data_IF_539103090327
#
_entry.id   IF_539103090327
#
_cell.length_a   1.000
_cell.length_b   1.000
_cell.length_c   1.000
_cell.angle_alpha   90.00
_cell.angle_beta   90.00
_cell.angle_gamma   90.00
#
_symmetry.space_group_name_H-M   'P 1'
#
loop_
_entity.id
_entity.type
_entity.pdbx_description
1 polymer ?
#
# COMPACT_ATOMS: atom_id res chain seq x y z
N UNK A 1 -21.48 -41.20 -19.78
CA UNK A 1 -21.15 -39.87 -20.14
C UNK A 1 -19.70 -39.57 -19.30
N UNK A 2 -18.88 -40.31 -19.46
CA UNK A 2 -17.54 -40.74 -18.17
C UNK A 2 -16.87 -39.14 -18.81
N UNK A 3 -16.54 -38.76 -17.55
CA UNK A 3 -15.07 -37.61 -18.10
C UNK A 3 -14.62 -37.94 -16.85
N UNK A 4 -13.45 -38.49 -18.01
CA UNK A 4 -11.99 -38.89 -17.62
C UNK A 4 -11.05 -37.87 -16.97
N UNK A 5 -11.27 -37.42 -15.65
CA UNK A 5 -9.25 -36.96 -14.77
C UNK A 5 -8.40 -38.05 -15.40
N UNK A 6 -7.72 -36.88 -15.58
CA UNK A 6 -6.09 -37.86 -15.89
C UNK A 6 -5.35 -37.99 -14.61
N UNK A 7 -5.30 -39.02 -13.91
CA UNK A 7 -4.01 -39.44 -13.12
C UNK A 7 -2.72 -39.26 -13.39
N UNK A 8 -2.10 -38.16 -12.38
CA UNK A 8 -1.36 -36.95 -11.78
C UNK A 8 -0.87 -37.57 -10.47
N UNK A 9 -0.58 -38.78 -10.23
CA UNK A 9 -0.02 -39.35 -9.25
C UNK A 9 1.01 -40.69 -9.52
N UNK A 10 2.37 -40.29 -9.47
CA UNK A 10 3.68 -40.93 -9.03
C UNK A 10 4.35 -40.30 -10.02
N UNK A 11 5.01 -39.16 -9.44
CA UNK A 11 6.57 -38.93 -8.96
C UNK A 11 6.49 -38.29 -8.21
N UNK A 12 7.75 -39.95 -7.73
CA UNK A 12 8.36 -40.30 -6.12
C UNK A 12 8.70 -38.82 -5.54
N UNK A 13 8.51 -37.97 -4.79
CA UNK A 13 9.63 -37.13 -4.09
C UNK A 13 10.47 -38.14 -3.23
N UNK A 14 12.08 -37.23 -3.63
CA UNK A 14 13.07 -38.58 -3.12
C UNK A 14 13.45 -37.58 -1.82
N UNK A 15 12.55 -36.91 -1.14
CA UNK A 15 12.76 -36.71 0.16
C UNK A 15 11.72 -37.53 1.35
N UNK A 16 12.52 -38.74 2.10
CA UNK A 16 12.03 -39.97 3.17
C UNK A 16 12.13 -39.02 4.34
N UNK A 17 11.08 -38.66 4.95
CA UNK A 17 11.01 -38.30 6.56
C UNK A 17 11.85 -39.03 7.40
N UNK A 18 12.63 -39.71 6.90
CA UNK A 18 13.58 -40.26 7.81
C UNK A 18 15.15 -39.62 7.89
N UNK A 19 15.27 -38.35 7.45
CA UNK A 19 16.54 -37.61 7.03
C UNK A 19 16.90 -36.86 7.87
N UNK A 20 15.57 -36.08 8.33
CA UNK A 20 15.37 -35.17 9.67
C UNK A 20 16.11 -35.34 10.87
N UNK A 21 17.52 -34.92 11.37
CA UNK A 21 17.98 -35.13 12.08
C UNK A 21 17.68 -35.32 12.97
N UNK A 22 17.75 -35.93 14.15
CA UNK A 22 16.90 -36.38 15.63
C UNK A 22 17.47 -35.18 16.05
N UNK A 23 16.45 -34.83 17.34
CA UNK A 23 16.42 -33.81 17.95
C UNK A 23 17.42 -33.57 19.06
N UNK A 24 18.58 -34.47 18.82
CA UNK A 24 19.61 -34.83 19.99
C UNK A 24 20.80 -34.35 19.21
N UNK A 25 20.31 -34.00 17.70
CA UNK A 25 21.64 -32.96 17.35
C UNK A 25 21.68 -31.83 17.37
N UNK A 26 20.80 -30.80 17.84
CA UNK A 26 20.50 -29.68 18.24
C UNK A 26 21.51 -29.09 18.73
N UNK A 27 22.60 -28.99 19.25
CA UNK A 27 23.65 -28.59 20.08
C UNK A 27 23.58 -27.14 20.52
N UNK A 28 23.08 -26.77 21.77
CA UNK A 28 22.84 -25.37 22.01
C UNK A 28 23.81 -24.38 21.58
N UNK A 29 23.68 -24.08 20.46
CA UNK A 29 24.70 -22.63 20.04
C UNK A 29 25.42 -22.65 20.86
N UNK A 30 26.93 -22.81 20.65
CA UNK A 30 28.37 -22.05 20.93
C UNK A 30 28.13 -21.24 21.94
N UNK A 31 27.78 -20.73 23.09
CA UNK A 31 27.92 -19.19 23.10
C UNK A 31 28.81 -18.10 22.69
N UNK A 32 28.48 -17.84 21.59
CA UNK A 32 29.40 -16.55 21.25
C UNK A 32 30.20 -16.11 22.44
N UNK A 33 31.22 -15.69 22.21
CA UNK A 33 31.93 -15.63 22.83
C UNK A 33 31.69 -13.79 23.95
N UNK A 34 31.19 -13.69 25.13
CA UNK A 34 30.61 -12.98 25.26
C UNK A 34 31.10 -11.30 24.67
N UNK A 35 30.69 -11.07 23.83
CA UNK A 35 31.21 -9.45 23.03
C UNK A 35 31.54 -8.41 24.27
N UNK A 36 33.15 -8.53 24.66
CA UNK A 36 33.83 -7.47 25.53
C UNK A 36 33.27 -6.44 25.43
N UNK A 37 32.71 -5.78 26.84
CA UNK A 37 32.37 -4.39 27.73
C UNK A 37 32.89 -3.39 26.82
N UNK A 38 33.70 -3.40 26.02
CA UNK A 38 34.96 -2.33 25.70
C UNK A 38 33.69 -1.33 24.74
N UNK A 39 32.66 -1.50 24.03
CA UNK A 39 32.45 -0.74 22.76
C UNK A 39 30.76 -0.46 23.69
N UNK A 40 30.72 0.03 24.62
CA UNK A 40 29.94 0.72 25.06
C UNK A 40 29.52 2.34 24.67
N UNK A 41 30.32 2.66 23.94
CA UNK A 41 30.12 4.12 22.59
C UNK A 41 29.03 3.99 22.52
N UNK A 42 28.39 5.36 23.00
CA UNK A 42 27.07 5.71 22.63
C UNK A 42 26.98 5.27 20.89
N UNK A 43 26.22 4.67 20.98
CA UNK A 43 25.06 3.47 19.99
C UNK A 43 24.07 4.97 19.46
N UNK A 44 24.38 6.25 18.60
CA UNK A 44 23.34 7.19 18.45
C UNK A 44 22.22 6.66 17.72
N UNK A 45 21.18 6.35 19.28
CA UNK A 45 19.98 6.00 18.25
C UNK A 45 19.46 6.72 17.35
N UNK A 46 19.47 6.05 16.20
CA UNK A 46 18.83 6.64 15.02
C UNK A 46 17.72 6.80 14.85
N UNK A 47 16.92 7.90 15.17
CA UNK A 47 15.26 7.81 15.05
C UNK A 47 15.44 7.94 13.68
N UNK A 48 14.17 7.25 13.37
CA UNK A 48 13.24 7.13 11.77
C UNK A 48 12.03 8.24 11.76
N UNK A 49 11.90 9.17 11.03
CA UNK A 49 10.33 9.75 10.83
C UNK A 49 9.65 9.07 9.36
N UNK A 50 8.32 8.86 9.41
CA UNK A 50 7.61 8.12 8.20
C UNK A 50 6.94 9.46 8.27
N UNK A 51 6.52 10.11 7.37
CA UNK A 51 5.47 11.20 6.90
C UNK A 51 4.36 10.51 6.02
N UNK A 52 3.04 9.90 6.20
CA UNK A 52 2.30 9.74 5.09
C UNK A 52 2.17 10.78 4.32
N UNK A 53 2.33 10.43 2.91
CA UNK A 53 1.77 12.02 2.37
C UNK A 53 1.47 11.56 0.81
N UNK A 54 0.35 12.53 0.21
CA UNK A 54 -0.50 11.99 -1.14
C UNK A 54 0.17 11.99 -2.31
N UNK A 55 -0.15 11.18 -3.51
CA UNK A 55 0.77 10.89 -4.57
C UNK A 55 0.71 12.42 -5.25
N UNK A 56 1.82 13.12 -5.72
CA UNK A 56 1.78 14.08 -6.46
C UNK A 56 0.86 14.12 -8.18
N UNK A 57 1.35 13.18 -8.30
CA UNK A 57 0.01 12.76 -9.23
C UNK A 57 -1.75 12.67 -8.81
N UNK A 58 -2.68 13.35 -8.98
CA UNK A 58 -3.92 13.12 -8.64
C UNK A 58 -4.65 11.83 -9.22
N UNK A 59 -4.40 11.11 -10.12
CA UNK A 59 -4.76 10.07 -11.29
C UNK A 59 -4.02 9.39 -10.04
N UNK A 60 -2.78 9.34 -9.72
CA UNK A 60 -2.97 8.15 -8.54
C UNK A 60 -3.23 8.28 -7.64
N UNK A 61 -3.91 9.42 -7.14
CA UNK A 61 -4.76 9.55 -5.88
C UNK A 61 -5.82 9.10 -5.77
N UNK A 62 -6.45 9.24 -6.90
CA UNK A 62 -7.46 8.80 -7.17
C UNK A 62 -7.63 6.47 -7.30
N UNK A 63 -6.91 6.60 -8.33
CA UNK A 63 -7.49 5.07 -8.87
C UNK A 63 -5.64 4.42 -8.74
N UNK A 64 -4.94 4.92 -7.71
CA UNK A 64 -3.60 4.22 -7.19
C UNK A 64 -4.22 2.97 -6.40
N UNK A 65 -3.13 2.12 -5.85
CA UNK A 65 -3.44 0.81 -5.59
C UNK A 65 -2.68 1.53 -3.64
N UNK A 66 -3.63 1.13 -2.32
CA UNK A 66 -3.72 1.39 -1.02
C UNK A 66 -2.04 0.57 -0.68
N UNK A 67 -1.32 1.01 0.05
CA UNK A 67 0.13 0.39 0.43
C UNK A 67 -0.11 -1.43 1.13
N UNK A 68 -1.32 -1.34 1.66
CA UNK A 68 -1.73 -2.76 1.90
C UNK A 68 -2.47 -3.95 0.58
N UNK A 69 -2.75 -3.22 -0.75
CA UNK A 69 -3.30 -3.97 -2.08
C UNK A 69 -2.09 -5.39 -1.80
N UNK A 70 -3.49 -6.47 -2.12
CA UNK A 70 -2.31 -7.44 -2.68
C UNK A 70 -1.59 -7.04 -3.82
N UNK A 71 -1.75 -6.23 -5.10
CA UNK A 71 -0.90 -5.62 -6.15
C UNK A 71 0.49 -5.14 -5.68
N UNK A 72 0.33 -4.39 -4.01
CA UNK A 72 1.92 -4.07 -3.98
C UNK A 72 2.45 -5.12 -3.38
N UNK A 73 1.96 -6.50 -3.01
CA UNK A 73 3.15 -7.43 -2.64
C UNK A 73 3.35 -8.26 -3.98
N UNK A 74 2.12 -8.62 -4.87
CA UNK A 74 2.38 -9.37 -6.18
C UNK A 74 2.86 -9.12 -7.07
N UNK A 75 2.98 -7.71 -7.36
CA UNK A 75 3.75 -6.64 -8.69
C UNK A 75 4.78 -6.04 -8.17
N UNK A 76 4.93 -5.36 -7.46
CA UNK A 76 5.65 -4.31 -6.81
C UNK A 76 7.05 -4.81 -6.09
N UNK A 77 6.73 -5.98 -5.68
CA UNK A 77 7.85 -6.87 -4.64
C UNK A 77 8.63 -7.28 -6.25
N UNK A 78 8.49 -7.83 -7.48
CA UNK A 78 9.33 -7.95 -8.78
C UNK A 78 10.01 -6.82 -9.02
N UNK A 79 9.53 -5.62 -8.99
CA UNK A 79 10.13 -4.25 -8.94
C UNK A 79 10.98 -3.61 -7.67
N UNK A 80 10.44 -3.84 -6.84
CA UNK A 80 11.35 -2.91 -5.75
C UNK A 80 11.94 -4.28 -4.72
N UNK A 81 11.81 -5.33 -4.84
CA UNK A 81 12.46 -6.67 -3.92
C UNK A 81 11.44 -6.49 -2.65
N UNK A 82 11.75 -7.80 -2.44
CA UNK A 82 10.35 -8.14 -0.92
C UNK A 82 10.75 -7.33 0.00
N UNK A 83 12.08 -7.03 0.32
CA UNK A 83 12.25 -6.17 1.59
C UNK A 83 11.71 -5.23 1.57
N UNK A 84 11.84 -3.74 0.49
CA UNK A 84 11.42 -2.85 0.09
C UNK A 84 10.21 -3.00 0.56
N UNK A 85 9.39 -3.73 -0.19
CA UNK A 85 7.39 -4.15 -0.59
C UNK A 85 7.09 -4.08 1.42
N UNK A 86 7.92 -5.04 1.97
CA UNK A 86 7.96 -5.51 3.12
C UNK A 86 7.50 -4.41 4.31
N UNK A 87 9.04 -3.41 3.78
CA UNK A 87 8.98 -1.76 4.64
C UNK A 87 7.49 -1.16 3.97
N UNK A 88 7.24 -0.99 3.11
CA UNK A 88 6.32 0.15 2.39
C UNK A 88 4.82 -0.88 2.81
N UNK A 89 4.85 -2.19 3.44
CA UNK A 89 3.51 -2.24 3.59
C UNK A 89 3.57 -2.42 4.90
N UNK A 90 4.58 -2.11 5.82
CA UNK A 90 4.41 -1.55 7.37
C UNK A 90 3.96 -0.46 7.61
N UNK A 91 4.37 0.70 6.71
CA UNK A 91 4.10 1.85 7.02
C UNK A 91 2.01 2.42 7.64
N UNK A 92 1.27 1.84 6.19
CA UNK A 92 0.38 2.11 7.02
C UNK A 92 -0.01 1.31 8.71
N UNK A 93 0.57 0.42 9.19
CA UNK A 93 0.52 0.06 10.70
C UNK A 93 1.41 1.19 11.84
N UNK A 94 2.90 1.62 10.79
CA UNK A 94 3.09 2.58 12.17
C UNK A 94 2.53 4.03 12.20
N UNK A 95 1.55 4.15 11.08
CA UNK A 95 0.46 5.54 11.49
C UNK A 95 -0.39 5.05 12.09
N UNK A 96 -1.06 4.31 12.64
CA UNK A 96 -1.90 3.85 13.61
C UNK A 96 -1.29 4.40 14.15
N UNK A 97 -0.41 4.66 15.31
CA UNK A 97 0.17 5.04 16.45
C UNK A 97 0.13 6.60 16.31
N UNK A 98 0.29 7.04 15.18
CA UNK A 98 0.52 8.71 14.73
C UNK A 98 0.95 9.06 13.56
N UNK A 99 0.85 10.35 12.81
CA UNK A 99 2.05 10.75 11.78
C UNK A 99 1.95 11.84 11.73
N UNK A 100 3.69 12.09 11.85
CA UNK A 100 4.33 11.30 11.39
C UNK A 100 4.65 10.08 12.55
N UNK A 101 4.93 8.89 11.37
CA UNK A 101 5.68 7.97 12.68
C UNK A 101 7.27 7.62 13.20
N UNK A 102 7.52 7.83 14.28
CA UNK A 102 8.67 7.67 14.05
C UNK A 102 9.22 6.42 15.08
N UNK A 103 10.58 5.87 14.42
CA UNK A 103 10.72 4.90 15.41
C UNK A 103 12.48 4.22 15.01
N UNK A 104 12.83 3.85 15.84
CA UNK A 104 14.19 3.43 15.90
C UNK A 104 14.63 2.52 14.69
N UNK A 105 15.88 2.82 14.21
CA UNK A 105 16.31 2.35 12.78
C UNK A 105 16.42 0.64 13.08
N UNK A 106 17.09 0.43 14.40
CA UNK A 106 17.45 -0.80 15.11
C UNK A 106 16.61 -1.65 15.22
N UNK A 107 15.14 -1.09 15.66
CA UNK A 107 13.72 -1.61 15.85
C UNK A 107 12.98 -1.93 14.61
N UNK A 108 13.28 -1.22 13.86
CA UNK A 108 12.47 -1.29 12.29
C UNK A 108 13.74 -2.48 11.61
N UNK A 109 14.67 -2.67 11.46
CA UNK A 109 15.02 -3.62 10.85
C UNK A 109 15.49 -4.66 11.52
N UNK A 110 14.65 -5.06 12.61
CA UNK A 110 15.07 -6.32 13.59
C UNK A 110 13.69 -6.42 13.28
N UNK A 111 12.56 -5.61 13.44
CA UNK A 111 10.83 -5.97 12.72
C UNK A 111 10.60 -6.38 11.61
N UNK A 112 11.45 -6.25 10.86
CA UNK A 112 11.98 -6.71 9.02
C UNK A 112 12.40 -8.20 9.25
N UNK A 113 13.20 -8.59 10.01
CA UNK A 113 14.04 -9.45 9.95
C UNK A 113 15.35 -9.35 9.63
N UNK A 114 16.27 -7.93 9.42
CA UNK A 114 16.73 -7.37 8.74
C UNK A 114 18.45 -7.71 9.59
N UNK A 115 18.22 -7.83 11.19
CA UNK A 115 19.31 -7.63 11.98
C UNK A 115 19.43 -6.36 12.68
N UNK A 116 20.39 -5.77 13.23
CA UNK A 116 20.67 -5.15 13.99
C UNK A 116 21.12 -3.85 13.42
N UNK A 117 21.19 -4.32 12.09
CA UNK A 117 22.55 -3.05 11.43
C UNK A 117 21.82 -1.89 10.83
N UNK A 118 22.37 -0.64 11.09
CA UNK A 118 21.72 0.37 10.74
C UNK A 118 22.81 1.42 9.96
N UNK A 119 23.76 0.91 10.07
CA UNK A 119 24.86 2.06 8.87
C UNK A 119 24.24 1.88 7.68
N UNK A 120 24.81 3.32 7.09
CA UNK A 120 24.68 3.20 5.37
C UNK A 120 24.20 2.31 4.27
N UNK A 121 25.29 1.02 4.41
CA UNK A 121 25.54 0.58 3.82
C UNK A 121 24.05 -0.66 4.31
N UNK A 122 23.31 -1.12 5.36
CA UNK A 122 22.24 -1.51 6.10
C UNK A 122 21.51 -1.69 4.89
N UNK A 123 20.83 -3.51 5.23
CA UNK A 123 19.98 -3.46 4.23
C UNK A 123 18.26 -2.86 4.51
N UNK A 124 18.21 -2.23 5.62
CA UNK A 124 17.29 -1.17 5.71
C UNK A 124 17.67 0.18 5.06
N UNK A 125 18.82 0.44 5.06
CA UNK A 125 18.89 1.82 4.37
C UNK A 125 18.52 1.30 3.00
N UNK A 126 19.59 0.42 2.28
CA UNK A 126 19.40 0.31 1.07
C UNK A 126 17.78 0.07 0.40
N UNK A 127 16.86 -0.35 1.21
CA UNK A 127 15.53 -0.79 1.20
C UNK A 127 15.14 0.56 1.09
N UNK A 128 15.15 1.78 2.06
CA UNK A 128 14.44 3.05 2.05
C UNK A 128 14.83 3.61 0.71
N UNK A 129 16.00 3.79 0.06
CA UNK A 129 17.19 3.89 -1.23
C UNK A 129 16.24 3.69 -2.16
N UNK A 130 15.88 2.06 -1.74
CA UNK A 130 14.93 2.18 -3.15
C UNK A 130 13.56 2.79 -3.38
N UNK A 131 13.20 3.03 -2.31
CA UNK A 131 11.39 2.85 -2.20
C UNK A 131 11.58 4.82 -2.97
N UNK A 132 12.84 5.42 -2.55
CA UNK A 132 12.89 6.57 -3.26
C UNK A 132 12.88 6.48 -4.63
N UNK A 133 14.17 5.98 -5.31
CA UNK A 133 14.75 5.32 -6.74
C UNK A 133 13.26 5.03 -7.32
N UNK A 134 12.20 4.12 -6.36
CA UNK A 134 11.00 3.77 -7.69
C UNK A 134 9.89 4.67 -7.29
N UNK A 135 10.15 6.12 -7.02
CA UNK A 135 9.45 7.39 -6.28
C UNK A 135 7.83 6.57 -5.81
N UNK A 136 8.39 5.60 -4.81
CA UNK A 136 7.24 5.17 -3.97
C UNK A 136 7.32 6.04 -2.34
N UNK A 137 8.41 6.78 -2.54
CA UNK A 137 8.72 7.32 -1.38
C UNK A 137 9.83 8.75 -1.49
N UNK A 138 9.64 10.08 -1.05
CA UNK A 138 11.01 11.00 -1.29
C UNK A 138 11.16 11.19 0.28
N UNK A 139 12.76 11.68 0.09
CA UNK A 139 13.73 12.08 1.16
C UNK A 139 12.74 13.17 2.12
N UNK A 140 13.07 12.85 3.04
CA UNK A 140 12.57 14.62 4.55
C UNK A 140 13.53 15.41 4.18
N UNK A 141 13.28 16.60 4.23
CA UNK A 141 14.32 17.96 4.01
C UNK A 141 14.38 18.14 5.54
N UNK A 142 14.43 17.63 6.76
CA UNK A 142 14.76 17.85 7.96
C UNK A 142 15.06 17.35 8.93
N UNK A 143 14.74 15.86 8.48
CA UNK A 143 15.04 14.46 9.43
C UNK A 143 15.32 13.09 8.92
N UNK A 144 15.80 11.97 9.42
CA UNK A 144 16.59 10.80 8.88
C UNK A 144 15.34 10.44 8.54
N UNK A 145 14.31 10.40 6.90
CA UNK A 145 13.01 9.55 7.11
C UNK A 145 13.19 9.73 5.95
N UNK A 146 11.59 9.22 5.99
CA UNK A 146 10.84 9.26 4.24
C UNK A 146 9.68 9.81 4.18
N UNK A 147 8.88 10.77 3.43
CA UNK A 147 7.77 10.85 3.08
C UNK A 147 7.35 9.77 2.06
N UNK A 148 6.83 8.59 2.73
CA UNK A 148 5.85 7.93 1.70
C UNK A 148 4.38 7.72 1.25
N UNK A 149 4.39 7.71 -0.27
CA UNK A 149 2.98 7.95 -0.88
C UNK A 149 2.01 7.14 -0.45
N UNK A 150 1.21 7.54 0.30
CA UNK A 150 -0.35 6.58 0.78
C UNK A 150 -0.88 5.58 -0.60
N UNK A 151 -0.61 6.21 -2.14
CA UNK A 151 -0.82 5.09 -2.82
C UNK A 151 0.28 5.08 -3.94
N UNK A 152 0.39 3.91 -4.04
CA UNK A 152 1.00 3.80 -5.76
C UNK A 152 0.91 3.38 -6.67
N UNK A 153 1.06 4.07 -7.80
CA UNK A 153 1.30 3.45 -8.84
C UNK A 153 0.58 2.20 -9.78
N UNK A 154 0.30 1.86 -10.98
CA UNK A 154 0.34 0.92 -11.41
C UNK A 154 1.91 0.76 -12.31
N UNK A 155 2.32 -0.68 -11.92
CA UNK A 155 3.60 -0.82 -12.68
C UNK A 155 3.74 0.05 -14.60
N UNK A 156 4.45 0.80 -14.53
CA UNK A 156 4.62 1.12 -15.80
C UNK A 156 5.19 0.30 -16.81
N UNK A 157 4.67 0.48 -18.09
CA UNK A 157 5.51 -0.42 -19.22
C UNK A 157 6.47 -0.90 -19.39
N UNK A 158 7.01 -0.35 -19.19
CA UNK A 158 8.95 -0.44 -19.13
C UNK A 158 9.44 -1.10 -17.66
N UNK A 159 8.32 -1.51 -16.91
CA UNK A 159 8.75 -2.07 -15.56
C UNK A 159 7.93 -3.55 -15.78
N UNK A 160 7.09 -3.44 -16.97
CA UNK A 160 6.43 -4.59 -17.20
C UNK A 160 7.36 -5.32 -18.24
N UNK A 161 8.28 -4.94 -18.82
CA UNK A 161 9.09 -5.37 -19.58
C UNK A 161 10.24 -6.55 -19.21
N UNK A 162 10.38 -6.10 -17.30
CA UNK A 162 11.54 -6.97 -17.02
C UNK A 162 10.68 -7.90 -15.42
N UNK A 163 9.96 -8.11 -16.05
CA UNK A 163 9.01 -8.92 -14.83
C UNK A 163 9.07 -9.64 -15.70
N UNK A 164 8.29 -10.81 -14.90
CA UNK A 164 8.12 -12.52 -15.44
C UNK A 164 6.95 -12.92 -15.82
N UNK A 165 6.33 -13.69 -16.61
CA UNK A 165 5.23 -13.68 -17.20
C UNK A 165 4.15 -13.71 -16.34
N UNK A 166 4.49 -14.51 -15.02
CA UNK A 166 3.32 -14.54 -13.85
C UNK A 166 3.13 -13.19 -13.15
N UNK A 167 4.15 -12.36 -13.21
CA UNK A 167 3.72 -11.03 -12.85
C UNK A 167 2.91 -10.01 -14.02
N UNK A 168 3.20 -10.50 -15.31
CA UNK A 168 2.11 -9.82 -15.90
C UNK A 168 1.29 -10.31 -16.26
N UNK A 169 0.59 -11.63 -15.91
CA UNK A 169 -0.69 -11.97 -15.70
C UNK A 169 -1.56 -11.59 -14.68
N UNK A 170 -0.73 -11.64 -13.49
CA UNK A 170 -1.22 -10.86 -11.87
C UNK A 170 -1.21 -9.68 -12.04
N UNK A 171 -0.85 -9.07 -12.64
CA UNK A 171 -0.85 -7.39 -13.07
C UNK A 171 -2.04 -7.12 -13.95
N UNK A 172 -2.12 -7.61 -14.97
CA UNK A 172 -3.57 -7.79 -15.60
C UNK A 172 -4.59 -7.50 -15.03
N UNK A 173 -4.57 -8.78 -14.25
CA UNK A 173 -5.58 -9.37 -13.51
C UNK A 173 -6.35 -8.81 -12.13
N UNK A 174 -5.09 -7.98 -11.42
CA UNK A 174 -5.63 -7.44 -10.70
C UNK A 174 -5.60 -5.83 -11.11
N UNK A 175 -5.22 -5.33 -11.81
CA UNK A 175 -5.53 -4.14 -12.34
C UNK A 175 -6.71 -3.92 -13.55
N UNK A 176 -7.22 -4.85 -14.08
CA UNK A 176 -8.95 -4.92 -14.53
C UNK A 176 -9.79 -5.21 -13.21
N UNK A 177 -9.21 -5.95 -12.28
CA UNK A 177 -10.50 -5.91 -11.07
C UNK A 177 -10.20 -4.82 -10.36
N UNK A 178 -9.21 -3.63 -10.41
CA UNK A 178 -9.17 -2.95 -9.76
C UNK A 178 -9.81 -1.72 -9.81
N UNK A 179 -9.68 -1.32 -11.58
CA UNK A 179 -10.59 -0.34 -12.39
C UNK A 179 -12.16 -0.83 -12.35
N UNK A 180 -12.87 -1.57 -12.37
CA UNK A 180 -14.17 -2.13 -12.42
C UNK A 180 -14.45 -2.13 -11.14
N UNK A 181 -14.03 -1.79 -9.83
CA UNK A 181 -14.40 -1.41 -8.89
C UNK A 181 -14.66 0.11 -9.00
N UNK A 182 -13.32 0.96 -9.17
CA UNK A 182 -14.18 2.06 -9.64
C UNK A 182 -14.80 2.72 -9.96
N UNK A 183 -15.03 1.65 -11.38
CA UNK A 183 -16.12 2.42 -12.34
C UNK A 183 -17.90 1.53 -11.65
N UNK A 184 -17.41 0.46 -10.74
CA UNK A 184 -18.85 0.58 -10.56
C UNK A 184 -19.50 2.05 -9.13
N UNK A 185 -18.56 2.19 -8.34
CA UNK A 185 -18.01 3.14 -7.31
C UNK A 185 -18.65 4.28 -8.03
N UNK A 186 -18.13 4.76 -9.28
CA UNK A 186 -18.52 6.00 -9.96
C UNK A 186 -19.74 5.91 -10.35
N UNK A 187 -20.20 5.31 -10.93
CA UNK A 187 -21.64 4.91 -10.91
C UNK A 187 -22.60 5.05 -10.25
N UNK A 188 -22.33 3.98 -8.75
CA UNK A 188 -23.24 3.89 -7.70
C UNK A 188 -22.96 5.77 -7.29
N UNK A 189 -22.11 6.67 -6.91
CA UNK A 189 -22.04 8.06 -7.23
C UNK A 189 -23.24 8.81 -8.11
N UNK A 190 -22.60 8.22 -8.81
CA UNK A 190 -23.71 9.33 -10.30
C UNK A 190 -25.24 8.98 -9.89
N UNK A 191 -25.49 7.52 -10.02
CA UNK A 191 -26.90 7.10 -9.27
C UNK A 191 -27.47 7.82 -7.98
N UNK A 192 -26.83 7.77 -7.16
CA UNK A 192 -26.68 8.63 -5.81
C UNK A 192 -26.89 10.13 -5.84
N UNK A 193 -26.31 10.92 -6.69
CA UNK A 193 -26.58 11.99 -6.83
C UNK A 193 -28.00 12.68 -7.79
N UNK A 194 -27.89 11.64 -8.94
CA UNK A 194 -29.21 11.32 -9.69
C UNK A 194 -30.55 11.59 -8.55
N UNK A 195 -30.46 10.90 -7.84
CA UNK A 195 -32.00 10.36 -6.57
C UNK A 195 -31.55 11.16 -6.00
N UNK A 196 -30.50 11.81 -5.16
CA UNK A 196 -30.38 13.32 -4.85
C UNK A 196 -31.33 14.42 -4.98
N UNK A 197 -30.31 14.86 -6.42
CA UNK A 197 -31.26 15.72 -7.30
C UNK A 197 -32.96 15.93 -7.34
N UNK A 198 -33.15 14.85 -7.65
CA UNK A 198 -34.31 14.06 -8.10
C UNK A 198 -35.29 14.49 -6.44
N UNK A 199 -35.03 14.29 -5.50
CA UNK A 199 -35.69 14.11 -4.05
C UNK A 199 -35.65 15.94 -4.30
N UNK A 200 -34.83 16.26 -3.96
CA UNK A 200 -34.53 17.79 -3.66
C UNK A 200 -35.79 19.11 -5.12
N UNK A 201 -35.37 18.22 -5.94
CA UNK A 201 -36.92 18.57 -7.01
C UNK A 201 -38.65 18.57 -6.62
N UNK A 202 -38.57 17.40 -5.57
CA UNK A 202 -39.70 16.98 -5.37
C UNK A 202 -40.35 18.31 -3.96
N UNK A 203 -38.91 18.02 -3.03
CA UNK A 203 -39.22 18.67 -1.59
C UNK A 203 -38.87 20.44 -1.97
N UNK A 204 -38.54 20.87 -2.99
CA UNK A 204 -38.62 22.52 -3.45
C UNK A 204 -39.48 22.43 -4.21
N UNK A 205 -39.73 22.22 -5.23
CA UNK A 205 -40.52 22.12 -6.59
C UNK A 205 -42.26 21.97 -6.55
N UNK A 206 -42.74 22.06 -5.36
CA UNK A 206 -44.07 22.44 -4.93
C UNK A 206 -44.03 23.85 -4.44
N UNK A 207 -43.30 24.49 -4.72
CA UNK A 207 -43.82 26.04 -4.64
C UNK A 207 -44.62 26.55 -5.73
N UNK A 208 -45.75 26.47 -5.52
CA UNK A 208 -46.61 27.02 -6.59
C UNK A 208 -46.71 28.40 -6.64
N UNK A 209 -46.28 29.05 -7.99
CA UNK A 209 -46.08 30.19 -8.46
C UNK A 209 -47.15 30.70 -7.95
N UNK A 210 -47.60 31.90 -6.48
CA UNK A 210 -48.49 32.84 -5.89
C UNK A 210 -48.57 33.80 -7.16
N UNK A 211 -49.83 33.40 -8.24
CA UNK A 211 -50.18 34.39 -9.29
C UNK A 211 -50.40 35.85 -8.39
N UNK A 212 -49.40 36.60 -8.97
CA UNK A 212 -49.64 38.15 -8.19
C UNK A 212 -51.17 38.64 -8.27
N UNK A 213 -52.00 39.14 -7.98
CA UNK A 213 -53.59 39.71 -7.85
C UNK A 213 -53.23 41.29 -8.53
N UNK A 214 -53.18 41.54 -9.94
CA UNK A 214 -53.42 42.60 -10.51
C UNK A 214 -53.88 43.74 -9.46
N UNK A 215 -53.84 44.22 -8.80
CA UNK A 215 -54.42 45.70 -8.16
C UNK A 215 -54.82 46.28 -9.55
N UNK A 216 -55.99 46.57 -9.78
CA UNK A 216 -57.01 47.67 -10.46
C UNK A 216 -57.15 48.60 -9.42
N UNK A 217 -56.04 49.49 -9.56
CA UNK A 217 -56.48 51.13 -8.91
C UNK A 217 -57.31 52.39 -10.41
N UNK A 218 -58.65 52.12 -10.04
CA UNK A 218 -59.34 52.65 -10.58
C UNK A 218 -58.95 54.20 -9.58
N UNK A 219 -58.66 55.38 -11.14
CA UNK A 219 -58.69 56.62 -11.19
C UNK A 219 -60.40 56.84 -10.88
N UNK A 220 -60.46 58.06 -9.40
CA UNK A 220 -61.44 59.18 -9.99
C UNK A 220 -60.50 60.55 -9.85
N UNK A 221 -60.71 61.29 -10.76
CA UNK A 221 -60.88 62.83 -10.53
C UNK A 221 -61.58 63.73 -10.11
N UNK A 222 -61.20 64.69 -9.34
CA UNK A 222 -61.48 66.10 -9.68
C UNK A 222 -60.49 66.75 -8.38
#
# INVERSE_FOLDING_TARGET
MDLLFPEFLEAGLPFRMRDLPSESQWSPRRALPARSRAYEGMEQVRLLSFTPVDHPDERVQRIGFDLTDPYVEQCWSAVVGPTSTLLLRRMPVLWETGAPAEIEASELSRSLGLGGGTGDNSLLTRSMERLVRFRLARPTTTDAGLEVFRQVAPLAARQLDRVSQWTLDTHERLFSAHLERFDDLASHRANLSSVTARLDRIQYGTGRPTNGIAAHHHGLER
#
